data_IF_810680022203
#
_entry.id   IF_810680022203
#
_cell.length_a   1.000
_cell.length_b   1.000
_cell.length_c   1.000
_cell.angle_alpha   90.00
_cell.angle_beta   90.00
_cell.angle_gamma   90.00
#
_symmetry.space_group_name_H-M   'P 1'
#
loop_
_entity.id
_entity.type
_entity.pdbx_description
1 polymer ?
#
# COMPACT_ATOMS: atom_id res chain seq x y z
N UNK A 1 -19.01 -0.76 -60.52
CA UNK A 1 -19.21 -1.14 -58.83
C UNK A 1 -19.86 0.34 -58.15
N UNK A 2 -21.21 0.33 -57.86
CA UNK A 2 -21.84 1.41 -57.67
C UNK A 2 -21.86 2.03 -56.30
N UNK A 3 -21.45 2.89 -56.01
CA UNK A 3 -21.10 3.51 -55.42
C UNK A 3 -22.77 3.97 -53.98
N UNK A 4 -23.10 3.61 -53.04
CA UNK A 4 -24.61 3.37 -52.39
C UNK A 4 -24.28 4.37 -51.94
N UNK A 5 -24.78 5.96 -52.10
CA UNK A 5 -24.66 6.71 -51.21
C UNK A 5 -25.72 6.47 -49.93
N UNK A 6 -25.77 6.73 -49.16
CA UNK A 6 -26.35 6.41 -47.52
C UNK A 6 -27.13 7.46 -47.84
N UNK A 7 -28.47 6.89 -47.40
CA UNK A 7 -29.65 7.73 -47.08
C UNK A 7 -29.93 9.08 -46.52
N UNK A 8 -30.57 10.08 -46.46
CA UNK A 8 -30.28 10.95 -45.94
C UNK A 8 -30.82 10.61 -44.79
N UNK A 9 -32.10 10.34 -43.92
CA UNK A 9 -32.59 9.29 -42.87
C UNK A 9 -31.55 8.42 -42.57
N UNK A 10 -30.54 7.49 -43.03
CA UNK A 10 -29.80 7.04 -42.34
C UNK A 10 -28.40 7.95 -41.57
N UNK A 11 -28.28 8.33 -42.23
CA UNK A 11 -26.77 9.57 -41.62
C UNK A 11 -28.01 10.44 -40.33
N UNK A 12 -29.29 10.89 -40.38
CA UNK A 12 -29.82 11.69 -39.19
C UNK A 12 -30.00 10.51 -38.71
N UNK A 13 -30.40 9.08 -38.41
CA UNK A 13 -30.32 7.97 -37.73
C UNK A 13 -29.27 7.65 -36.69
N UNK A 14 -28.06 7.41 -37.66
CA UNK A 14 -26.93 7.26 -36.92
C UNK A 14 -26.32 8.62 -36.27
N UNK A 15 -25.97 10.07 -36.97
CA UNK A 15 -25.82 10.76 -36.02
C UNK A 15 -26.53 11.06 -34.39
N UNK A 16 -27.91 10.69 -34.86
CA UNK A 16 -28.76 10.77 -33.03
C UNK A 16 -28.55 9.36 -32.73
N UNK A 17 -27.94 8.14 -32.91
CA UNK A 17 -27.46 7.67 -32.01
C UNK A 17 -26.00 7.80 -31.21
N UNK A 18 -25.01 7.80 -32.41
CA UNK A 18 -23.90 8.23 -31.76
C UNK A 18 -23.76 9.73 -31.07
N UNK A 19 -24.42 10.76 -31.19
CA UNK A 19 -24.51 11.75 -29.96
C UNK A 19 -25.26 11.01 -28.55
N UNK A 20 -26.10 10.27 -28.60
CA UNK A 20 -26.94 9.05 -27.21
C UNK A 20 -25.60 8.91 -26.58
N UNK A 21 -24.85 7.28 -27.35
CA UNK A 21 -23.90 6.82 -26.95
C UNK A 21 -22.30 7.88 -26.45
N UNK A 22 -21.92 9.37 -27.24
CA UNK A 22 -21.06 10.17 -26.92
C UNK A 22 -21.73 10.55 -24.76
N UNK A 23 -22.89 10.72 -24.69
CA UNK A 23 -23.82 11.46 -23.69
C UNK A 23 -23.41 10.45 -22.68
N UNK A 24 -24.03 9.31 -22.82
CA UNK A 24 -23.78 8.13 -21.75
C UNK A 24 -22.64 7.99 -21.72
N UNK A 25 -21.19 7.66 -22.76
CA UNK A 25 -19.94 7.23 -22.28
C UNK A 25 -19.39 8.88 -21.16
N UNK A 26 -20.04 9.96 -22.12
CA UNK A 26 -19.08 11.32 -21.40
C UNK A 26 -20.01 11.00 -19.71
N UNK A 27 -21.74 10.36 -19.50
CA UNK A 27 -21.87 10.66 -17.88
C UNK A 27 -21.25 9.74 -17.08
N UNK A 28 -21.25 8.06 -17.81
CA UNK A 28 -20.22 7.26 -17.04
C UNK A 28 -18.85 7.40 -16.31
N UNK A 29 -17.94 8.31 -17.21
CA UNK A 29 -16.85 9.13 -16.90
C UNK A 29 -16.85 9.84 -16.06
N UNK A 30 -17.81 10.92 -16.11
CA UNK A 30 -18.03 11.56 -15.51
C UNK A 30 -18.53 11.05 -14.04
N UNK A 31 -19.21 10.52 -13.92
CA UNK A 31 -19.56 9.10 -12.54
C UNK A 31 -18.48 8.63 -11.96
N UNK A 32 -17.21 7.77 -12.52
CA UNK A 32 -16.48 7.23 -12.32
C UNK A 32 -15.64 8.53 -11.48
N UNK A 33 -15.32 9.17 -12.36
CA UNK A 33 -14.54 10.20 -11.85
C UNK A 33 -14.89 10.87 -9.99
N UNK A 34 -15.98 10.99 -10.00
CA UNK A 34 -16.66 11.81 -9.14
C UNK A 34 -16.88 10.30 -7.83
N UNK A 35 -17.10 8.83 -8.15
CA UNK A 35 -16.47 8.31 -7.79
C UNK A 35 -15.06 7.89 -6.68
N UNK A 36 -14.61 7.93 -8.02
CA UNK A 36 -12.78 7.94 -8.00
C UNK A 36 -12.53 9.14 -7.20
N UNK A 37 -12.81 10.47 -7.31
CA UNK A 37 -12.92 11.33 -5.82
C UNK A 37 -12.96 11.20 -4.54
N UNK A 38 -14.50 11.01 -4.55
CA UNK A 38 -14.93 10.38 -3.03
C UNK A 38 -14.27 9.48 -2.32
N UNK A 39 -13.84 8.36 -2.95
CA UNK A 39 -13.17 7.37 -2.43
C UNK A 39 -11.59 7.56 -2.14
N UNK A 40 -10.95 8.46 -2.82
CA UNK A 40 -9.69 9.33 -2.60
C UNK A 40 -9.36 10.26 -1.24
N UNK A 41 -10.84 10.55 -1.49
CA UNK A 41 -10.81 11.86 0.06
C UNK A 41 -11.22 10.64 1.32
N UNK A 42 -12.21 9.92 1.12
CA UNK A 42 -12.59 9.09 2.49
C UNK A 42 -11.47 7.91 2.92
N UNK A 43 -11.16 7.63 1.98
CA UNK A 43 -9.78 6.25 1.87
C UNK A 43 -8.58 6.31 2.25
N UNK A 44 -7.94 7.35 2.06
CA UNK A 44 -6.66 7.40 2.47
C UNK A 44 -5.95 6.97 1.57
N UNK A 45 -6.47 6.61 0.63
CA UNK A 45 -5.51 5.81 -0.81
C UNK A 45 -4.64 6.78 -1.42
N UNK A 46 -4.59 7.84 -1.14
CA UNK A 46 -3.28 9.07 -1.33
C UNK A 46 -2.43 8.77 -1.47
N UNK A 47 -1.14 8.72 -2.23
CA UNK A 47 0.52 8.94 -1.83
C UNK A 47 0.59 10.09 -0.83
N UNK A 48 1.80 10.12 -0.54
CA UNK A 48 2.84 10.82 0.37
C UNK A 48 2.59 12.71 -0.21
N UNK A 49 2.04 13.30 0.66
CA UNK A 49 1.94 14.60 0.79
C UNK A 49 3.83 15.28 0.48
N UNK A 50 4.40 14.66 1.04
CA UNK A 50 5.85 15.09 1.73
C UNK A 50 6.65 14.22 1.23
N UNK A 51 8.01 14.62 0.54
CA UNK A 51 8.56 13.57 -0.24
C UNK A 51 10.01 13.46 0.92
N UNK A 52 9.76 12.22 2.00
CA UNK A 52 11.40 11.75 2.97
C UNK A 52 11.87 11.21 2.71
N UNK A 53 13.20 11.36 2.96
CA UNK A 53 14.36 10.38 2.16
C UNK A 53 15.16 9.56 3.03
N UNK A 54 15.87 8.73 2.87
CA UNK A 54 17.03 7.86 3.97
C UNK A 54 17.72 7.32 2.89
N UNK A 55 19.20 7.51 3.21
CA UNK A 55 20.62 6.97 2.60
C UNK A 55 20.59 5.17 2.71
N UNK A 56 20.12 4.73 1.24
CA UNK A 56 20.04 3.03 1.75
C UNK A 56 21.54 2.36 2.00
N UNK A 57 22.31 3.19 1.83
CA UNK A 57 24.09 2.71 1.95
C UNK A 57 24.17 3.04 4.16
N UNK A 58 23.49 3.46 4.54
CA UNK A 58 23.77 4.02 6.28
C UNK A 58 22.51 3.69 6.64
N UNK A 59 21.33 2.53 6.14
CA UNK A 59 20.70 2.52 7.04
C UNK A 59 20.72 1.65 8.28
N UNK A 60 21.51 0.92 7.97
CA UNK A 60 21.90 -0.37 9.07
C UNK A 60 23.05 0.06 10.16
N UNK A 61 23.44 1.92 10.23
CA UNK A 61 24.32 2.14 10.82
C UNK A 61 23.78 3.72 11.56
N UNK A 62 22.31 4.58 10.69
CA UNK A 62 22.28 5.56 11.08
C UNK A 62 20.15 5.51 10.43
N UNK A 63 20.20 6.71 11.50
CA UNK A 63 18.69 6.90 11.25
C UNK A 63 17.63 5.90 12.14
N UNK A 64 16.29 6.01 11.83
CA UNK A 64 15.68 5.27 11.88
C UNK A 64 15.60 3.58 11.75
N UNK A 65 15.87 3.29 10.81
CA UNK A 65 15.55 1.74 10.41
C UNK A 65 16.96 1.15 10.52
N UNK A 66 18.05 1.86 11.50
CA UNK A 66 18.74 0.87 12.62
C UNK A 66 18.39 -0.42 12.75
N UNK A 67 18.78 -1.70 12.77
CA UNK A 67 17.86 -3.10 13.31
C UNK A 67 17.27 -2.76 15.00
N UNK A 68 17.84 -2.65 15.72
CA UNK A 68 17.23 -2.31 16.80
C UNK A 68 15.96 -1.41 17.12
N UNK A 69 15.70 -0.65 15.74
CA UNK A 69 14.68 0.40 15.84
C UNK A 69 13.41 -0.15 14.99
N UNK A 70 13.24 -1.46 14.42
CA UNK A 70 12.56 -2.06 13.01
C UNK A 70 11.76 -2.51 13.66
N UNK A 71 10.29 -2.77 13.08
CA UNK A 71 9.40 -3.72 14.09
C UNK A 71 8.30 -2.28 14.43
N UNK A 72 6.84 -2.63 15.20
CA UNK A 72 5.74 -2.26 15.75
C UNK A 72 6.41 -1.82 16.89
N UNK A 73 6.32 -0.58 17.35
CA UNK A 73 6.20 0.38 18.21
C UNK A 73 4.71 1.40 18.33
N UNK A 74 4.25 1.27 20.27
CA UNK A 74 3.41 2.06 20.43
C UNK A 74 3.91 3.72 20.67
N UNK A 75 2.83 4.72 19.68
CA UNK A 75 3.38 5.90 19.61
C UNK A 75 2.91 6.36 21.02
N UNK A 76 3.14 8.05 21.56
CA UNK A 76 2.28 8.38 22.59
C UNK A 76 1.13 8.58 22.32
N UNK A 77 0.50 9.18 21.22
CA UNK A 77 -1.02 8.86 20.43
C UNK A 77 -1.74 7.74 21.09
N UNK A 78 -1.17 6.65 21.31
CA UNK A 78 -1.66 5.52 20.97
C UNK A 78 -1.83 4.66 19.77
N UNK A 79 -1.60 5.30 18.83
CA UNK A 79 -1.26 4.71 17.42
C UNK A 79 0.01 3.84 17.12
N UNK A 80 -0.36 2.85 16.34
CA UNK A 80 1.34 2.31 16.23
C UNK A 80 1.76 2.54 14.84
N UNK A 81 3.23 2.57 14.86
CA UNK A 81 4.34 3.16 14.19
C UNK A 81 5.09 1.57 14.26
N UNK A 82 5.00 1.46 12.45
CA UNK A 82 5.60 -0.08 12.40
C UNK A 82 6.81 0.59 11.27
N UNK A 83 8.12 0.46 11.67
CA UNK A 83 9.55 -0.04 10.64
C UNK A 83 10.11 -1.13 10.05
N UNK A 84 9.76 -1.01 9.09
CA UNK A 84 10.28 -2.29 8.08
C UNK A 84 11.19 -1.83 7.09
N UNK A 85 12.38 -2.73 6.31
CA UNK A 85 12.71 -2.81 5.20
C UNK A 85 12.94 -3.70 4.25
N UNK A 86 12.58 -3.68 2.91
CA UNK A 86 12.97 -4.14 2.29
C UNK A 86 14.01 -4.85 1.44
N UNK A 87 14.81 -5.85 1.19
CA UNK A 87 15.96 -5.99 0.58
C UNK A 87 16.18 -7.19 -0.31
N UNK A 88 17.18 -7.69 -0.99
CA UNK A 88 16.91 -8.90 -1.87
C UNK A 88 17.12 -10.37 -0.74
N UNK A 89 16.35 -10.81 -0.63
CA UNK A 89 15.09 -11.42 -0.80
C UNK A 89 13.75 -11.33 0.48
N UNK A 90 14.25 -10.45 1.36
CA UNK A 90 13.50 -10.10 2.44
C UNK A 90 12.86 -8.86 2.99
N UNK A 91 11.93 -9.00 4.07
CA UNK A 91 11.31 -7.52 4.44
C UNK A 91 12.41 -8.27 6.01
N UNK A 92 12.40 -7.28 6.17
CA UNK A 92 12.92 -6.61 8.47
C UNK A 92 11.77 -5.85 8.62
N UNK A 93 11.10 -6.18 9.92
CA UNK A 93 10.78 -7.42 10.34
C UNK A 93 10.22 -8.33 9.14
N UNK A 94 10.45 -10.13 9.19
CA UNK A 94 9.87 -10.89 7.78
C UNK A 94 8.15 -11.03 8.84
N UNK A 95 8.09 -10.63 9.92
CA UNK A 95 6.49 -11.03 10.22
C UNK A 95 6.36 -9.65 10.92
N UNK A 96 5.47 -8.37 10.62
CA UNK A 96 5.02 -7.78 11.02
C UNK A 96 3.81 -7.70 12.58
N UNK A 97 4.16 -7.38 13.64
CA UNK A 97 3.24 -7.46 14.64
C UNK A 97 1.74 -6.65 15.08
N UNK A 98 0.77 -6.31 14.46
CA UNK A 98 -0.27 -5.15 14.84
C UNK A 98 -1.29 -5.28 15.79
N UNK A 99 -1.88 -4.15 16.86
CA UNK A 99 -3.32 -4.96 17.02
C UNK A 99 -4.24 -4.62 15.76
N UNK A 100 -4.98 -4.90 16.22
CA UNK A 100 -6.85 -4.97 15.44
C UNK A 100 -7.30 -3.54 16.13
N UNK A 101 -8.21 -2.91 15.13
CA UNK A 101 -9.16 -1.49 15.59
C UNK A 101 -7.99 -0.37 15.75
N UNK A 102 -6.92 -0.73 15.64
CA UNK A 102 -5.68 0.75 15.65
C UNK A 102 -5.36 1.34 14.17
N UNK A 103 -5.06 2.62 14.54
CA UNK A 103 -4.79 3.64 13.57
C UNK A 103 -3.24 2.97 13.25
N UNK A 104 -2.67 2.49 12.50
CA UNK A 104 -1.06 2.14 11.85
C UNK A 104 -0.27 3.11 10.74
N UNK A 105 0.51 3.53 11.10
CA UNK A 105 1.17 4.45 10.13
C UNK A 105 3.01 3.17 9.90
N UNK A 106 2.92 2.87 8.71
CA UNK A 106 3.76 1.85 8.15
C UNK A 106 5.56 3.15 8.01
N UNK A 107 6.15 2.76 8.36
CA UNK A 107 6.98 3.63 7.38
C UNK A 107 7.98 2.61 6.98
N UNK A 108 8.26 2.88 5.47
CA UNK A 108 9.01 1.36 5.05
C UNK A 108 10.22 2.06 4.27
N UNK A 109 11.23 1.47 3.96
CA UNK A 109 12.43 1.57 2.31
C UNK A 109 12.88 0.65 2.13
N UNK A 110 13.63 0.65 0.99
CA UNK A 110 14.13 0.05 0.56
C UNK A 110 16.05 -0.11 1.01
N UNK A 111 16.68 -1.02 1.30
CA UNK A 111 18.48 -0.92 1.04
C UNK A 111 18.92 -1.04 -0.19
N UNK A 112 18.48 -1.61 -1.09
CA UNK A 112 18.71 -2.20 -2.41
C UNK A 112 18.48 -1.79 -3.70
N UNK A 113 17.04 -2.10 -4.47
CA UNK A 113 16.76 -2.34 -5.51
C UNK A 113 15.02 -2.26 -5.05
N UNK A 114 14.17 -1.86 -6.00
CA UNK A 114 12.88 -1.65 -6.17
C UNK A 114 11.96 -2.79 -5.24
N UNK A 115 11.11 -2.77 -4.38
CA UNK A 115 10.34 -3.82 -3.93
C UNK A 115 8.93 -3.32 -4.10
N UNK A 116 7.99 -4.28 -4.21
CA UNK A 116 6.39 -4.27 -3.73
C UNK A 116 6.42 -4.55 -2.23
N UNK A 117 5.61 -3.61 -1.63
CA UNK A 117 4.91 -3.68 -0.33
C UNK A 117 3.59 -3.98 -0.80
N UNK A 118 3.31 -5.05 -0.24
CA UNK A 118 2.04 -5.36 -0.50
C UNK A 118 1.09 -6.28 0.40
N UNK A 119 -0.08 -5.72 1.38
CA UNK A 119 -0.46 -6.92 2.17
C UNK A 119 -2.25 -7.29 1.91
N UNK A 120 -1.54 -8.78 1.79
CA UNK A 120 -3.44 -9.06 1.32
C UNK A 120 -4.25 -8.81 1.99
N UNK A 121 -5.63 -8.53 1.41
CA UNK A 121 -6.61 -8.46 1.79
C UNK A 121 -6.51 -7.08 2.37
N UNK A 122 -5.74 -6.01 1.78
CA UNK A 122 -6.01 -4.48 2.73
C UNK A 122 -5.77 -3.66 1.33
N UNK A 123 -5.80 -2.34 1.34
CA UNK A 123 -5.61 -1.35 0.75
C UNK A 123 -4.14 -1.17 0.53
N UNK A 124 -3.43 -1.71 1.49
CA UNK A 124 -2.06 -1.48 1.58
C UNK A 124 -0.87 -1.71 0.57
N UNK A 125 -0.69 -1.17 -0.53
CA UNK A 125 -0.35 -1.88 -1.63
C UNK A 125 0.69 -0.08 -2.02
N UNK A 126 2.35 -0.43 -2.19
CA UNK A 126 3.18 0.95 -2.15
C UNK A 126 4.56 0.40 -2.94
N UNK A 127 5.32 0.73 -3.27
CA UNK A 127 7.02 0.72 -3.68
C UNK A 127 7.83 0.99 -2.96
N UNK A 128 8.85 0.05 -2.31
CA UNK A 128 9.47 0.94 -1.65
C UNK A 128 10.92 0.70 -2.57
N UNK A 129 11.44 2.28 -2.74
CA UNK A 129 12.22 2.66 -3.44
C UNK A 129 13.17 3.21 -2.59
N UNK A 130 14.45 2.60 -3.30
CA UNK A 130 15.66 3.00 -2.76
C UNK A 130 15.85 4.71 -2.23
N UNK A 131 16.35 5.38 -1.51
CA UNK A 131 16.61 6.97 -1.06
C UNK A 131 14.95 7.58 -0.87
N UNK A 132 14.27 6.88 -0.49
CA UNK A 132 12.72 7.16 -0.29
C UNK A 132 11.71 6.51 1.29
N UNK A 133 11.31 7.10 1.97
CA UNK A 133 11.10 6.92 2.97
C UNK A 133 9.10 6.41 2.46
N UNK A 134 8.29 5.65 2.40
CA UNK A 134 7.29 5.63 1.85
C UNK A 134 6.38 5.14 3.30
N UNK A 135 5.57 6.11 3.25
CA UNK A 135 4.73 5.93 4.69
C UNK A 135 3.43 5.88 4.30
N UNK A 136 2.79 5.02 5.13
CA UNK A 136 1.31 4.44 4.61
C UNK A 136 0.83 4.47 6.28
N UNK A 137 -0.65 4.84 5.96
CA UNK A 137 -1.81 4.77 6.73
C UNK A 137 -2.51 3.16 6.32
N UNK A 138 -2.47 2.64 7.68
CA UNK A 138 -3.24 1.42 7.42
C UNK A 138 -4.29 0.79 9.01
N UNK A 139 -5.06 0.00 8.80
CA UNK A 139 -6.09 0.08 9.68
C UNK A 139 -6.85 -1.78 9.51
N UNK A 140 -6.63 -2.18 10.73
CA UNK A 140 -7.02 -3.55 10.40
C UNK A 140 -8.24 -3.98 11.23
N UNK A 141 -9.68 -3.95 10.93
CA UNK A 141 -10.59 -3.83 12.20
C UNK A 141 -10.42 -5.51 12.82
N UNK A 142 -10.21 -6.47 12.22
CA UNK A 142 -10.19 -7.41 13.08
C UNK A 142 -8.94 -8.42 13.33
N UNK A 143 -8.87 -9.20 14.27
CA UNK A 143 -7.66 -10.30 14.30
C UNK A 143 -7.59 -11.02 13.03
N UNK A 144 -6.28 -11.14 12.46
CA UNK A 144 -5.99 -12.62 11.47
C UNK A 144 -4.71 -12.16 11.18
N UNK A 145 -4.29 -13.34 10.28
CA UNK A 145 -2.97 -13.08 9.02
C UNK A 145 -3.49 -12.68 8.27
N UNK A 146 -2.29 -12.27 7.61
CA UNK A 146 -2.30 -11.27 6.43
C UNK A 146 -0.69 -11.70 5.64
N UNK A 147 -0.81 -12.48 4.16
CA UNK A 147 0.71 -12.36 3.46
C UNK A 147 1.34 -11.01 3.28
N UNK A 148 1.96 -11.14 3.05
CA UNK A 148 2.94 -9.63 1.93
C UNK A 148 4.06 -10.28 1.38
N UNK A 149 3.42 -10.50 -0.13
CA UNK A 149 4.52 -11.05 -1.13
C UNK A 149 5.15 -9.21 -1.42
N UNK A 150 6.41 -9.66 -2.25
CA UNK A 150 7.10 -8.32 -3.24
C UNK A 150 6.44 -8.45 -4.60
N UNK A 151 5.90 -8.11 -4.49
CA UNK A 151 4.45 -7.48 -5.87
C UNK A 151 5.44 -6.99 -7.08
N UNK A 152 6.63 -6.31 -6.78
CA UNK A 152 7.41 -5.40 -8.05
C UNK A 152 8.69 -6.65 -8.32
N UNK A 153 9.06 -6.54 -9.42
CA UNK A 153 10.24 -7.21 -9.68
C UNK A 153 11.78 -6.92 -9.32
N UNK A 154 11.96 -7.96 -8.37
CA UNK A 154 13.43 -6.93 -7.40
C UNK A 154 14.40 -8.22 -7.76
N UNK A 155 14.36 -9.15 -8.53
CA UNK A 155 15.86 -10.09 -9.19
C UNK A 155 15.06 -11.46 -8.85
N UNK A 156 15.99 -12.60 -9.16
CA UNK A 156 15.86 -13.61 -9.52
C UNK A 156 15.58 -14.67 -8.27
N UNK A 157 15.62 -14.07 -7.07
CA UNK A 157 14.54 -14.17 -5.70
C UNK A 157 13.58 -13.85 -6.25
N UNK A 158 12.77 -13.34 -6.41
CA UNK A 158 11.60 -11.97 -6.29
C UNK A 158 10.36 -13.20 -5.96
N UNK A 159 10.22 -14.40 -6.78
CA UNK A 159 9.27 -15.15 -6.13
C UNK A 159 8.82 -15.85 -5.06
N UNK A 160 10.25 -15.80 -4.11
CA UNK A 160 10.64 -16.46 -2.82
C UNK A 160 10.68 -15.08 -1.87
N UNK A 161 10.00 -14.21 -2.45
CA UNK A 161 10.45 -13.07 -1.23
C UNK A 161 8.64 -12.65 -0.73
N UNK A 162 8.65 -13.16 0.23
CA UNK A 162 7.54 -12.51 1.44
C UNK A 162 7.82 -12.58 2.90
N UNK A 163 6.59 -11.76 3.12
CA UNK A 163 6.57 -11.50 4.50
C UNK A 163 5.29 -11.77 5.51
N UNK A 164 4.86 -11.80 6.49
CA UNK A 164 3.31 -11.59 7.00
C UNK A 164 3.24 -10.60 7.93
N UNK A 165 1.94 -10.30 7.99
CA UNK A 165 1.56 -9.19 8.96
C UNK A 165 0.40 -10.14 9.67
N UNK A 166 0.77 -10.05 11.48
CA UNK A 166 0.00 -10.65 12.15
C UNK A 166 -0.28 -9.76 12.99
N UNK A 167 -2.05 -9.49 12.79
CA UNK A 167 -3.40 -8.56 13.59
C UNK A 167 -3.45 -9.68 14.85
N UNK A 168 -2.80 -9.11 16.19
CA UNK A 168 -3.74 -9.42 17.32
C UNK A 168 -4.73 -8.02 18.06
N UNK A 169 -5.41 -8.51 18.98
CA UNK A 169 -6.42 -8.14 19.76
C UNK A 169 -5.26 -7.30 20.49
N UNK A 170 -5.79 -6.33 20.68
CA UNK A 170 -5.38 -4.53 21.26
C UNK A 170 -4.79 -5.06 22.49
N UNK A 171 -5.66 -5.45 23.67
CA UNK A 171 -5.24 -5.72 24.55
C UNK A 171 -4.05 -6.34 25.17
N UNK A 172 -3.67 -7.65 24.28
CA UNK A 172 -2.79 -8.98 24.00
C UNK A 172 -1.67 -7.97 23.64
N UNK A 173 -2.00 -6.51 22.44
CA UNK A 173 -0.82 -6.39 21.63
C UNK A 173 0.22 -5.21 23.07
N UNK A 174 -0.89 -4.66 23.60
CA UNK A 174 -0.35 -3.74 24.98
C UNK A 174 0.43 -4.20 26.01
N UNK A 175 -0.22 -5.72 26.32
CA UNK A 175 0.72 -6.40 27.29
C UNK A 175 2.17 -6.65 26.75
N UNK A 176 2.01 -6.74 25.15
CA UNK A 176 3.64 -7.37 24.63
C UNK A 176 4.25 -6.04 24.95
N UNK A 177 3.63 -4.97 24.48
CA UNK A 177 4.30 -3.86 24.45
C UNK A 177 4.69 -3.10 25.32
N UNK A 178 4.17 -3.29 26.56
CA UNK A 178 4.49 -3.06 28.26
C UNK A 178 6.68 -3.55 28.29
N UNK A 179 6.81 -4.39 27.74
CA UNK A 179 8.39 -4.99 27.94
C UNK A 179 8.71 -5.07 27.08
N UNK A 180 8.24 -4.85 25.82
CA UNK A 180 9.52 -4.52 24.79
C UNK A 180 8.57 -2.98 23.83
N UNK A 181 10.27 -2.16 23.57
CA UNK A 181 9.77 -1.17 22.79
C UNK A 181 9.57 -1.56 21.31
N UNK A 182 10.06 -2.23 20.81
CA UNK A 182 9.71 -3.19 19.21
C UNK A 182 9.72 -4.36 18.95
N UNK A 183 8.35 -4.71 18.40
CA UNK A 183 7.67 -5.63 18.61
C UNK A 183 7.61 -6.31 17.14
N UNK A 184 7.73 -7.59 17.09
CA UNK A 184 7.54 -8.48 15.77
C UNK A 184 6.95 -9.66 16.18
N UNK A 185 6.62 -10.87 15.17
CA UNK A 185 6.27 -12.02 15.16
C UNK A 185 7.02 -13.49 14.43
N UNK A 186 8.16 -12.29 14.49
CA UNK A 186 9.72 -13.10 14.38
C UNK A 186 9.61 -14.12 16.27
N UNK A 187 9.42 -15.65 16.19
CA UNK A 187 10.19 -15.68 17.61
C UNK A 187 12.15 -14.92 18.20
N UNK A 188 12.08 -14.68 18.95
CA UNK A 188 13.52 -14.37 19.11
C UNK A 188 14.60 -15.09 19.73
#
# INVERSE_FOLDING_TARGET
MTHHEPSHEGVERAERIERRWATLSTAIVALLVVMAAFAGIHQATMPQAHVETADPRTLHIAGEFVESNLGSAVEPDGSILVRAIGQQYSFTPACILVPAGTPITIRATSADVVHGFLIDGTNVNTMLVPGYVSVISARFENPGDHHMPCHEFCGTGHEGMWGRVKVIDKAAFQKLAANHRRLSCVDQ
#
